data_IF_107888292414
#
_entry.id   IF_107888292414
#
_cell.length_a   1.000
_cell.length_b   1.000
_cell.length_c   1.000
_cell.angle_alpha   90.00
_cell.angle_beta   90.00
_cell.angle_gamma   90.00
#
_symmetry.space_group_name_H-M   'P 1'
#
loop_
_entity.id
_entity.type
_entity.pdbx_description
1 polymer ?
#
# COMPACT_ATOMS: atom_id res chain seq x y z
N UNK A 1 -34.77 -5.87 8.81
CA UNK A 1 -33.03 -5.71 9.24
C UNK A 1 -32.66 -7.47 8.88
N UNK A 2 -31.77 -7.14 8.08
CA UNK A 2 -31.68 -8.91 6.85
C UNK A 2 -30.14 -8.95 7.64
N UNK A 3 -30.37 -9.69 8.42
CA UNK A 3 -28.90 -10.59 9.04
C UNK A 3 -28.30 -11.71 8.44
N UNK A 4 -28.57 -11.14 7.01
CA UNK A 4 -27.25 -12.11 6.36
C UNK A 4 -26.65 -12.01 5.21
N UNK A 5 -26.25 -10.78 5.37
CA UNK A 5 -24.81 -10.16 4.73
C UNK A 5 -23.99 -11.77 4.62
N UNK A 6 -24.21 -12.49 3.29
CA UNK A 6 -23.53 -13.42 3.15
C UNK A 6 -22.04 -13.49 3.68
N UNK A 7 -21.17 -14.80 4.10
CA UNK A 7 -19.99 -14.65 4.55
C UNK A 7 -19.04 -14.70 3.19
N UNK A 8 -19.23 -14.96 2.12
CA UNK A 8 -18.77 -14.68 0.67
C UNK A 8 -18.94 -12.84 0.46
N UNK A 9 -19.27 -11.79 1.05
CA UNK A 9 -19.26 -10.69 0.93
C UNK A 9 -18.46 -10.18 2.13
N UNK A 10 -18.87 -10.35 2.98
CA UNK A 10 -17.46 -10.13 4.36
C UNK A 10 -16.10 -10.16 4.00
N UNK A 11 -15.87 -11.47 3.43
CA UNK A 11 -15.08 -12.07 2.65
C UNK A 11 -14.17 -11.01 1.47
N UNK A 12 -14.90 -10.47 0.50
CA UNK A 12 -15.09 -10.36 -0.70
C UNK A 12 -14.22 -8.65 -0.14
N UNK A 13 -15.30 -7.98 0.63
CA UNK A 13 -15.12 -6.78 1.27
C UNK A 13 -14.15 -6.38 2.29
N UNK A 14 -13.81 -7.38 3.29
CA UNK A 14 -12.48 -7.59 3.47
C UNK A 14 -11.27 -7.78 2.42
N UNK A 15 -11.25 -8.36 1.52
CA UNK A 15 -10.20 -8.48 0.47
C UNK A 15 -10.14 -7.31 -0.11
N UNK A 16 -11.49 -6.62 -0.54
CA UNK A 16 -11.27 -5.03 -0.93
C UNK A 16 -10.64 -3.81 -0.54
N UNK A 17 -10.91 -4.04 0.97
CA UNK A 17 -10.25 -2.94 1.94
C UNK A 17 -8.10 -3.39 2.33
N UNK A 18 -8.29 -4.20 2.30
CA UNK A 18 -6.52 -5.12 2.50
C UNK A 18 -6.20 -4.68 0.61
N UNK A 19 -6.81 -4.96 -0.24
CA UNK A 19 -6.38 -4.70 -1.48
C UNK A 19 -6.12 -2.73 -1.91
N UNK A 20 -7.11 -2.01 -1.16
CA UNK A 20 -7.10 -0.63 -1.49
C UNK A 20 -5.72 -0.27 -0.49
N UNK A 21 -5.69 -0.87 1.02
CA UNK A 21 -4.56 -0.55 1.64
C UNK A 21 -3.53 -0.61 1.19
N UNK A 22 -3.38 -1.78 0.71
CA UNK A 22 -1.80 -2.33 -0.09
C UNK A 22 -1.73 -1.80 -0.99
N UNK A 23 -2.35 -1.08 -1.87
CA UNK A 23 -2.52 -0.13 -2.67
C UNK A 23 -2.04 1.53 -2.26
N UNK A 24 -2.76 1.47 -1.65
CA UNK A 24 -2.00 2.86 -0.80
C UNK A 24 -0.62 2.88 -0.18
N UNK A 25 -0.16 2.06 0.62
CA UNK A 25 1.37 1.80 1.24
C UNK A 25 2.47 1.89 0.28
N UNK A 26 1.92 1.12 -1.56
CA UNK A 26 3.03 1.35 -2.21
C UNK A 26 2.81 2.43 -2.99
N UNK A 27 1.96 3.14 -3.71
CA UNK A 27 1.68 3.98 -3.93
C UNK A 27 2.21 5.42 -3.28
N UNK A 28 2.37 4.74 -1.73
CA UNK A 28 3.29 5.92 -0.42
C UNK A 28 4.86 5.83 -0.56
N UNK A 29 5.60 4.68 -0.71
CA UNK A 29 6.58 3.91 -0.67
C UNK A 29 7.28 4.82 -1.89
N UNK A 30 6.11 4.08 -3.42
CA UNK A 30 7.10 4.09 -4.83
C UNK A 30 6.99 6.01 -4.56
N UNK A 31 6.89 6.87 -4.53
CA UNK A 31 6.55 8.38 -4.20
C UNK A 31 7.48 8.31 -3.59
N UNK A 32 7.94 7.94 -2.36
CA UNK A 32 9.46 8.10 -1.32
C UNK A 32 10.35 8.11 -1.91
N UNK A 33 10.45 6.77 -2.53
CA UNK A 33 11.57 6.56 -3.44
C UNK A 33 12.30 7.23 -4.78
N UNK A 34 10.78 7.79 -5.24
CA UNK A 34 10.99 8.86 -6.64
C UNK A 34 11.31 10.28 -5.96
N UNK A 35 11.20 10.72 -4.91
CA UNK A 35 11.55 11.68 -3.99
C UNK A 35 12.94 11.89 -3.98
N UNK A 36 13.68 10.95 -3.37
CA UNK A 36 15.14 10.35 -2.96
C UNK A 36 15.79 10.28 -3.80
N UNK A 37 15.24 9.26 -4.83
CA UNK A 37 15.84 9.58 -6.30
C UNK A 37 16.34 11.20 -6.88
N UNK A 38 14.99 11.80 -6.50
CA UNK A 38 14.89 13.52 -7.61
C UNK A 38 16.11 13.61 -6.64
N UNK A 39 16.46 13.98 -5.00
CA UNK A 39 16.94 14.71 -4.31
C UNK A 39 18.41 14.18 -4.66
N UNK A 40 19.03 13.00 -4.78
CA UNK A 40 20.12 12.61 -5.04
C UNK A 40 20.99 13.08 -6.28
N UNK A 41 19.66 13.74 -7.34
CA UNK A 41 20.21 14.09 -8.52
C UNK A 41 20.12 15.57 -8.60
N UNK A 42 20.90 16.30 -8.52
CA UNK A 42 21.19 17.81 -8.40
C UNK A 42 20.98 18.43 -9.87
N UNK A 43 20.88 18.00 -10.80
CA UNK A 43 20.41 18.14 -11.83
C UNK A 43 18.90 18.78 -11.95
N UNK A 44 18.12 17.57 -11.46
CA UNK A 44 16.51 16.70 -11.52
C UNK A 44 16.21 17.94 -10.37
N UNK A 45 16.99 17.95 -9.10
CA UNK A 45 16.42 18.98 -8.36
C UNK A 45 16.28 20.21 -8.54
N UNK A 46 17.28 21.07 -9.57
CA UNK A 46 17.13 22.37 -9.72
C UNK A 46 16.25 22.48 -11.12
N UNK A 47 15.68 21.48 -11.71
CA UNK A 47 14.60 22.00 -12.88
C UNK A 47 13.37 21.75 -11.84
N UNK A 48 13.48 21.20 -10.52
CA UNK A 48 12.17 20.57 -10.33
C UNK A 48 11.88 22.02 -9.21
N UNK A 49 13.00 22.75 -8.18
CA UNK A 49 12.55 23.87 -7.71
C UNK A 49 12.27 24.82 -8.35
N UNK A 50 11.97 24.95 -10.28
CA UNK A 50 11.20 25.84 -10.47
C UNK A 50 9.91 25.52 -10.55
N UNK A 51 9.61 24.20 -9.74
CA UNK A 51 8.32 23.93 -9.32
C UNK A 51 7.59 24.20 -8.10
N UNK A 52 6.97 25.28 -7.58
CA UNK A 52 6.79 25.56 -5.81
C UNK A 52 5.95 24.50 -5.29
N UNK A 53 5.15 23.99 -6.01
CA UNK A 53 4.48 22.26 -5.75
C UNK A 53 5.39 21.00 -5.26
N UNK A 54 6.53 20.95 -6.11
CA UNK A 54 7.14 20.11 -6.05
C UNK A 54 7.98 19.94 -5.02
N UNK A 55 8.27 21.63 -4.76
CA UNK A 55 9.28 21.97 -3.36
C UNK A 55 8.35 21.56 -2.35
N UNK A 56 7.35 21.71 -1.94
CA UNK A 56 6.60 21.97 -0.89
C UNK A 56 6.00 20.54 -0.22
N UNK A 57 6.03 19.65 -1.23
CA UNK A 57 5.95 18.09 -1.50
C UNK A 57 6.95 17.67 -1.01
N UNK A 58 8.00 17.47 -1.51
CA UNK A 58 9.82 17.57 -1.07
C UNK A 58 10.10 18.11 0.12
N UNK A 59 9.75 18.87 0.81
CA UNK A 59 9.76 19.10 2.13
C UNK A 59 8.79 18.50 3.43
N UNK A 60 7.40 18.17 2.80
CA UNK A 60 6.54 17.15 3.64
C UNK A 60 7.88 16.08 3.53
N UNK A 61 8.19 15.43 2.61
CA UNK A 61 8.78 14.44 2.01
C UNK A 61 9.91 14.57 3.50
N UNK A 62 10.79 14.80 2.88
CA UNK A 62 11.88 15.33 4.01
C UNK A 62 11.89 14.91 5.33
N UNK A 63 10.37 16.30 6.03
CA UNK A 63 10.44 16.02 7.60
C UNK A 63 9.65 14.16 7.53
N UNK A 64 9.04 13.51 6.61
CA UNK A 64 8.35 11.95 6.85
C UNK A 64 9.66 11.49 7.33
N UNK A 65 10.05 11.05 8.77
CA UNK A 65 10.54 10.11 9.70
C UNK A 65 10.98 8.86 8.47
N UNK A 66 11.93 8.02 8.63
CA UNK A 66 11.84 6.27 8.40
C UNK A 66 10.95 6.02 8.61
N UNK A 67 10.79 6.49 10.39
CA UNK A 67 9.84 5.22 11.02
C UNK A 67 8.79 4.92 10.51
N UNK A 68 8.18 6.31 9.73
CA UNK A 68 6.55 6.36 8.99
C UNK A 68 6.84 5.32 7.72
N UNK A 69 8.22 5.47 7.24
CA UNK A 69 8.07 4.64 5.89
C UNK A 69 8.26 3.24 6.42
N UNK A 70 9.01 2.53 7.30
CA UNK A 70 8.81 1.35 7.83
C UNK A 70 7.51 1.04 8.13
N UNK A 71 6.74 1.81 9.05
CA UNK A 71 5.54 1.24 9.23
C UNK A 71 4.75 0.91 8.17
N UNK A 72 5.03 1.87 6.80
CA UNK A 72 4.27 1.77 5.73
C UNK A 72 4.53 0.21 4.90
N UNK A 73 6.26 0.01 5.06
CA UNK A 73 6.43 -1.37 4.10
C UNK A 73 5.73 -2.71 5.02
N UNK A 74 6.04 -2.42 6.68
CA UNK A 74 5.10 -3.46 7.30
C UNK A 74 3.29 -3.62 7.02
N UNK A 75 2.69 -2.79 6.70
CA UNK A 75 1.49 -2.17 6.83
C UNK A 75 1.37 -3.14 5.55
N UNK A 76 1.71 -2.72 4.38
CA UNK A 76 1.77 -3.40 3.22
C UNK A 76 2.23 -4.81 3.06
N UNK A 77 3.34 -5.32 3.78
CA UNK A 77 3.41 -6.78 3.89
C UNK A 77 2.45 -7.62 4.61
N UNK A 78 2.01 -7.05 5.55
CA UNK A 78 1.13 -7.60 6.66
C UNK A 78 -0.31 -7.58 5.83
N UNK A 79 -0.77 -6.79 4.97
CA UNK A 79 -2.38 -6.59 4.13
C UNK A 79 -1.63 -7.86 2.76
N UNK A 80 -0.69 -7.32 2.12
CA UNK A 80 -0.33 -8.64 0.77
C UNK A 80 -0.47 -10.06 1.41
N UNK A 81 0.15 -10.72 2.91
CA UNK A 81 0.17 -11.39 3.68
C UNK A 81 -0.98 -11.66 4.07
N UNK A 82 -2.25 -11.14 4.78
CA UNK A 82 -3.60 -11.08 4.67
C UNK A 82 -4.09 -11.79 3.97
N UNK A 83 -3.68 -11.36 2.48
CA UNK A 83 -4.70 -11.52 1.21
C UNK A 83 -4.12 -13.20 0.75
N UNK A 84 -2.73 -13.27 1.00
CA UNK A 84 -2.17 -14.34 0.23
C UNK A 84 -3.08 -16.10 1.41
N UNK A 85 -3.06 -15.52 2.94
CA UNK A 85 -3.56 -16.55 3.30
C UNK A 85 -5.17 -16.85 3.88
N UNK A 86 -5.64 -15.69 3.48
CA UNK A 86 -7.00 -15.63 2.96
C UNK A 86 -7.06 -16.72 1.85
N UNK A 87 -7.01 -16.43 0.55
CA UNK A 87 -7.00 -17.10 -0.79
C UNK A 87 -6.65 -18.37 -0.24
N UNK A 88 -5.09 -18.47 0.44
CA UNK A 88 -4.86 -19.94 0.79
C UNK A 88 -6.00 -20.83 0.91
N UNK A 89 -6.54 -20.48 2.11
CA UNK A 89 -7.44 -21.04 2.99
C UNK A 89 -8.63 -21.27 2.05
N UNK A 90 -9.03 -20.50 1.40
CA UNK A 90 -10.27 -20.72 -0.03
C UNK A 90 -10.22 -22.17 -0.50
N UNK A 91 -8.32 -21.52 -1.45
CA UNK A 91 -7.91 -22.65 -2.47
C UNK A 91 -8.10 -24.24 -1.78
N UNK A 92 -7.49 -24.31 -0.46
CA UNK A 92 -6.98 -25.41 0.43
C UNK A 92 -8.78 -25.86 0.99
N UNK A 93 -9.65 -25.27 0.78
CA UNK A 93 -10.98 -25.47 0.95
C UNK A 93 -11.81 -26.22 0.01
N UNK A 94 -11.22 -25.52 -0.87
CA UNK A 94 -11.71 -26.32 -2.54
C UNK A 94 -11.41 -27.34 -2.93
N UNK A 95 -9.63 -27.40 -2.63
CA UNK A 95 -9.03 -28.80 -2.89
C UNK A 95 -9.44 -29.87 -1.57
N UNK A 96 -9.75 -29.81 -0.37
CA UNK A 96 -10.56 -30.62 0.61
C UNK A 96 -12.10 -31.03 0.01
N UNK A 97 -12.80 -30.56 -0.12
CA UNK A 97 -14.43 -30.40 -0.76
C UNK A 97 -14.18 -31.25 -1.87
N UNK A 98 -13.02 -31.91 -2.25
CA UNK A 98 -13.38 -32.91 -3.92
C UNK A 98 -14.16 -32.20 -5.11
N UNK A 99 -13.88 -30.84 -5.96
CA UNK A 99 -13.59 -30.78 -6.65
C UNK A 99 -12.68 -30.86 -7.68
#
# INVERSE_FOLDING_TARGET
>A
MDESSSPVVLFSLSFLIFSLVAMWCFITIVLYLGFLYLMENKVLLEKASKYTIIVKILNVYKKTRLFYLVIEIALFLFSLGSIILLSGKIVFGLISFGV
#
